data_IF_647637405173
#
_entry.id   IF_647637405173
#
_cell.length_a   1.000
_cell.length_b   1.000
_cell.length_c   1.000
_cell.angle_alpha   90.00
_cell.angle_beta   90.00
_cell.angle_gamma   90.00
#
_symmetry.space_group_name_H-M   'P 1'
#
loop_
_entity.id
_entity.type
_entity.pdbx_description
1 polymer ?
#
# COMPACT_ATOMS: atom_id res chain seq x y z
N UNK A 1 -0.03 -20.59 -16.54
CA UNK A 1 -0.01 -19.43 -15.08
C UNK A 1 -1.27 -19.69 -14.75
N UNK A 2 -1.05 -19.09 -13.62
CA UNK A 2 -2.44 -19.83 -12.72
C UNK A 2 -3.19 -18.03 -12.61
N UNK A 3 -4.12 -17.82 -12.78
CA UNK A 3 -5.39 -16.77 -13.18
C UNK A 3 -4.66 -15.68 -11.80
N UNK A 4 -4.45 -15.76 -10.57
CA UNK A 4 -4.13 -15.41 -9.11
C UNK A 4 -2.32 -14.60 -10.11
N UNK A 5 -1.59 -15.26 -10.34
CA UNK A 5 -0.69 -14.40 -11.08
C UNK A 5 -0.75 -13.33 -12.03
N UNK A 6 -1.44 -13.26 -12.90
CA UNK A 6 -2.13 -12.38 -14.01
C UNK A 6 -2.76 -10.93 -13.26
N UNK A 7 -3.55 -11.15 -12.28
CA UNK A 7 -4.23 -10.69 -11.59
C UNK A 7 -3.62 -9.96 -10.85
N UNK A 8 -2.27 -10.36 -9.77
CA UNK A 8 -1.18 -9.54 -9.40
C UNK A 8 -0.30 -8.67 -10.15
N UNK A 9 -0.15 -9.12 -11.35
CA UNK A 9 0.62 -8.25 -12.23
C UNK A 9 -0.06 -7.25 -12.75
N UNK A 10 -1.50 -7.33 -13.18
CA UNK A 10 -2.18 -6.64 -13.43
C UNK A 10 -2.59 -5.00 -12.04
N UNK A 11 -2.20 -5.48 -11.13
CA UNK A 11 -2.07 -4.88 -9.98
C UNK A 11 -1.49 -3.80 -9.22
N UNK A 12 -0.01 -4.18 -10.06
CA UNK A 12 1.47 -3.97 -9.52
C UNK A 12 1.44 -2.76 -9.14
N UNK A 13 0.95 -1.60 -10.18
CA UNK A 13 1.25 -0.25 -10.02
C UNK A 13 0.00 0.53 -9.20
N UNK A 14 -1.17 -0.47 -9.06
CA UNK A 14 -2.05 -0.10 -7.87
C UNK A 14 -1.27 0.35 -6.43
N UNK A 15 -1.54 1.27 -5.50
CA UNK A 15 -1.38 1.81 -4.29
C UNK A 15 -2.96 1.64 -3.65
N UNK A 16 -2.85 1.40 -2.58
CA UNK A 16 -4.09 1.23 -1.59
C UNK A 16 -3.55 2.77 -0.22
N UNK A 17 -4.16 3.58 0.20
CA UNK A 17 -4.55 4.46 0.96
C UNK A 17 -5.27 4.47 1.83
N UNK A 18 -5.27 4.17 2.95
CA UNK A 18 -6.38 4.26 3.72
C UNK A 18 -6.39 5.36 5.14
N UNK A 19 -7.45 5.18 5.57
CA UNK A 19 -7.48 6.67 6.66
C UNK A 19 -7.43 8.23 6.04
N UNK A 20 -8.01 8.50 4.69
CA UNK A 20 -8.32 9.65 4.17
C UNK A 20 -9.51 10.14 4.75
N UNK A 21 -9.87 11.19 5.38
CA UNK A 21 -11.22 11.61 5.78
C UNK A 21 -12.32 11.40 4.26
N UNK A 22 -13.63 10.76 4.95
CA UNK A 22 -14.31 10.78 4.21
C UNK A 22 -14.77 11.87 3.49
N UNK A 23 -15.47 12.15 2.40
CA UNK A 23 -15.70 13.53 2.01
C UNK A 23 -14.84 14.46 1.62
N UNK A 24 -13.56 13.98 2.24
CA UNK A 24 -12.31 15.43 2.03
C UNK A 24 -11.67 15.68 0.76
N UNK A 25 -12.25 15.12 -0.32
CA UNK A 25 -12.58 15.53 -1.91
C UNK A 25 -13.16 16.73 -1.73
N UNK A 26 -14.43 17.34 -1.52
CA UNK A 26 -15.07 17.98 -1.33
C UNK A 26 -15.45 18.06 -2.92
N UNK A 27 -15.77 17.02 -3.64
CA UNK A 27 -16.19 17.19 -5.27
C UNK A 27 -15.38 17.34 -6.15
N UNK A 28 -14.04 17.23 -5.85
CA UNK A 28 -12.57 16.97 -6.52
C UNK A 28 -12.81 15.68 -7.23
N UNK A 29 -11.94 16.09 -8.71
CA UNK A 29 -12.06 15.16 -9.37
C UNK A 29 -10.78 14.07 -8.31
N UNK A 30 -11.11 12.95 -8.39
CA UNK A 30 -10.70 12.25 -7.36
C UNK A 30 -8.79 11.70 -7.85
N UNK A 31 -8.58 11.87 -9.09
CA UNK A 31 -7.40 11.96 -9.64
C UNK A 31 -6.29 12.91 -8.62
N UNK A 32 -6.87 13.82 -9.65
CA UNK A 32 -6.22 15.76 -9.35
C UNK A 32 -5.93 15.53 -7.56
N UNK A 33 -7.20 15.11 -6.90
CA UNK A 33 -7.42 14.93 -4.85
C UNK A 33 -6.37 14.18 -4.62
N UNK A 34 -5.92 12.91 -4.71
CA UNK A 34 -4.98 12.05 -4.67
C UNK A 34 -3.51 12.67 -5.15
N UNK A 35 -3.68 12.52 -6.10
CA UNK A 35 -1.78 13.77 -6.98
C UNK A 35 -1.41 14.83 -5.75
N UNK A 36 -2.19 15.91 -5.62
CA UNK A 36 -2.16 16.55 -4.54
C UNK A 36 -1.60 16.51 -3.42
N UNK A 37 -2.39 15.08 -2.83
CA UNK A 37 -2.32 15.01 -1.41
C UNK A 37 -1.29 13.85 -1.31
N UNK A 38 -0.14 13.19 -2.26
CA UNK A 38 1.12 12.89 -2.58
C UNK A 38 1.95 13.86 -2.15
N UNK A 39 1.75 14.65 -2.66
CA UNK A 39 2.63 15.65 -2.82
C UNK A 39 2.74 17.04 -1.25
N UNK A 40 1.33 17.10 -0.82
CA UNK A 40 1.15 17.50 0.41
C UNK A 40 2.06 17.20 1.56
N UNK A 41 1.73 15.57 1.67
CA UNK A 41 1.39 14.56 2.81
C UNK A 41 2.96 13.37 2.51
N UNK A 42 3.70 13.47 0.92
CA UNK A 42 4.84 12.94 1.25
C UNK A 42 6.13 13.67 0.73
N UNK A 43 5.99 14.80 0.40
CA UNK A 43 6.82 16.00 -0.18
C UNK A 43 7.93 16.08 -1.22
N UNK A 44 8.39 16.87 -1.61
CA UNK A 44 9.70 16.56 -2.34
C UNK A 44 10.68 15.69 -2.32
N UNK A 45 10.63 14.56 -1.55
CA UNK A 45 11.79 13.53 -1.02
C UNK A 45 11.17 12.29 -2.32
N UNK A 46 10.06 12.50 -2.33
CA UNK A 46 9.81 11.47 -3.55
C UNK A 46 8.97 12.17 -5.02
N UNK A 47 8.03 13.29 -4.43
CA UNK A 47 7.14 13.87 -5.85
C UNK A 47 7.25 15.33 -5.14
N UNK A 48 7.99 15.55 -6.32
CA UNK A 48 8.22 17.52 -6.61
C UNK A 48 7.17 17.59 -7.50
N UNK A 49 6.76 17.40 -7.79
CA UNK A 49 5.05 17.58 -8.66
C UNK A 49 4.33 16.60 -8.73
N UNK A 50 2.96 16.78 -8.79
CA UNK A 50 2.04 15.49 -8.32
C UNK A 50 2.08 14.25 -10.16
N UNK A 51 2.36 13.32 -9.27
CA UNK A 51 2.59 12.06 -9.96
C UNK A 51 1.24 11.95 -11.08
N UNK A 52 1.91 11.25 -12.30
CA UNK A 52 0.62 10.61 -13.30
C UNK A 52 0.07 9.52 -12.62
N UNK A 53 -1.01 9.81 -12.32
CA UNK A 53 -2.11 8.52 -12.04
C UNK A 53 -3.00 8.49 -13.19
N UNK A 54 -2.90 7.24 -13.64
CA UNK A 54 -4.05 6.86 -14.44
C UNK A 54 -5.49 6.70 -13.90
N UNK A 55 -5.79 6.22 -12.60
CA UNK A 55 -6.86 5.97 -12.10
C UNK A 55 -6.97 6.53 -10.67
N UNK A 56 -7.65 7.11 -10.09
CA UNK A 56 -7.75 7.06 -8.54
C UNK A 56 -9.36 7.15 -8.01
N UNK A 57 -10.00 6.12 -7.34
CA UNK A 57 -11.01 5.84 -6.84
C UNK A 57 -11.30 5.22 -5.33
N UNK A 58 -12.38 5.54 -4.19
CA UNK A 58 -12.62 4.99 -3.48
C UNK A 58 -12.91 3.61 -3.36
N UNK A 59 -13.15 2.68 -2.82
CA UNK A 59 -13.37 1.48 -2.56
C UNK A 59 -14.61 1.35 -2.74
N UNK A 60 -15.73 0.68 -3.80
CA UNK A 60 -17.25 0.56 -3.68
C UNK A 60 -17.80 0.19 -2.72
N UNK A 61 -17.27 0.11 -1.61
CA UNK A 61 -18.12 -0.17 -0.21
C UNK A 61 -18.77 0.83 -0.26
N UNK A 62 -20.18 0.62 0.64
CA UNK A 62 -21.26 1.64 1.14
C UNK A 62 -20.43 2.87 1.59
N UNK A 63 -20.90 4.01 1.66
CA UNK A 63 -20.30 4.97 2.74
C UNK A 63 -20.75 4.38 4.34
N UNK A 64 -19.35 4.71 4.70
CA UNK A 64 -19.57 4.50 6.52
C UNK A 64 -20.54 5.65 6.91
N UNK A 65 -20.91 4.80 8.30
CA UNK A 65 -21.34 5.63 8.75
C UNK A 65 -20.21 6.74 9.93
N UNK A 66 -21.00 7.83 10.56
CA UNK A 66 -20.00 8.43 11.39
C UNK A 66 -19.33 7.55 12.10
N UNK A 67 -17.75 7.61 12.62
CA UNK A 67 -16.92 6.92 13.66
C UNK A 67 -16.78 5.81 12.88
N UNK A 68 -17.16 5.02 11.58
CA UNK A 68 -16.46 3.87 11.28
C UNK A 68 -15.30 4.45 10.53
N UNK A 69 -14.35 3.54 9.93
CA UNK A 69 -13.40 3.77 9.32
C UNK A 69 -13.66 4.28 7.78
N UNK A 70 -13.51 5.26 7.40
CA UNK A 70 -13.09 5.78 6.24
C UNK A 70 -12.84 4.78 5.11
N UNK A 71 -13.01 5.08 3.40
CA UNK A 71 -13.41 3.34 2.52
C UNK A 71 -11.43 4.45 2.29
N UNK A 72 -10.87 2.98 2.09
CA UNK A 72 -10.02 3.53 1.78
C UNK A 72 -9.71 3.70 -0.37
N UNK A 73 -8.52 4.53 -0.84
CA UNK A 73 -8.34 4.80 -1.92
C UNK A 73 -7.87 3.81 -2.58
N UNK A 74 -8.06 3.55 -4.04
CA UNK A 74 -7.52 2.51 -5.02
C UNK A 74 -6.98 3.36 -5.71
N UNK A 75 -5.78 3.54 -6.12
CA UNK A 75 -4.75 4.79 -6.81
C UNK A 75 -3.70 3.67 -7.82
N UNK A 76 -4.36 4.14 -8.76
CA UNK A 76 -3.24 3.14 -10.12
C UNK A 76 -2.56 4.09 -10.35
N UNK A 77 -0.94 4.05 -10.25
CA UNK A 77 0.08 4.85 -10.64
C UNK A 77 0.13 4.48 -12.17
N UNK A 78 0.46 5.86 -13.67
CA UNK A 78 1.03 5.18 -14.64
C UNK A 78 2.25 4.84 -14.70
N UNK A 79 3.47 5.40 -13.40
CA UNK A 79 4.33 4.73 -13.47
C UNK A 79 4.84 3.96 -12.34
N UNK A 80 5.36 2.97 -12.22
CA UNK A 80 5.09 2.01 -11.17
C UNK A 80 6.27 2.10 -10.50
N UNK A 81 7.37 3.07 -10.41
CA UNK A 81 8.24 2.93 -10.45
C UNK A 81 7.92 4.47 -8.87
N UNK A 82 7.69 5.45 -9.55
CA UNK A 82 6.47 5.89 -8.20
C UNK A 82 5.95 5.83 -7.36
N UNK A 83 5.02 4.54 -7.67
CA UNK A 83 3.93 3.91 -6.67
C UNK A 83 5.09 3.23 -5.40
N UNK A 84 6.40 2.68 -6.36
CA UNK A 84 6.83 1.78 -5.47
C UNK A 84 8.17 2.69 -4.34
N UNK A 85 8.42 3.94 -4.99
CA UNK A 85 9.14 4.68 -4.35
C UNK A 85 8.20 5.07 -3.01
N UNK A 86 6.49 6.01 -3.20
CA UNK A 86 6.34 6.41 -2.06
C UNK A 86 5.75 4.92 -1.41
N UNK A 87 5.49 3.69 -1.83
CA UNK A 87 5.11 3.02 -0.66
C UNK A 87 6.27 2.41 -0.22
N UNK A 88 8.04 2.52 -0.45
CA UNK A 88 8.87 2.59 0.47
C UNK A 88 9.33 3.69 1.39
N UNK A 89 9.03 4.67 1.12
CA UNK A 89 9.27 6.09 1.64
C UNK A 89 8.07 6.10 3.11
N UNK A 90 6.88 5.99 2.61
CA UNK A 90 6.10 5.68 3.82
C UNK A 90 6.05 4.41 4.73
N UNK A 91 6.92 3.73 4.75
CA UNK A 91 7.36 2.74 5.57
C UNK A 91 8.03 2.93 6.72
N UNK A 92 8.75 4.24 6.41
CA UNK A 92 9.84 4.66 7.16
C UNK A 92 9.59 5.91 7.56
N UNK A 93 8.65 6.95 7.19
CA UNK A 93 8.42 8.08 7.29
C UNK A 93 6.46 7.87 8.10
N UNK A 94 6.08 8.97 9.23
CA UNK A 94 4.61 9.11 9.36
C UNK A 94 4.23 10.09 8.46
N UNK A 95 2.66 9.59 7.73
CA UNK A 95 1.90 10.36 6.81
C UNK A 95 1.06 10.81 7.93
N UNK A 96 1.01 12.28 7.49
CA UNK A 96 -0.67 12.97 8.09
C UNK A 96 -1.49 14.04 6.95
N UNK A 97 -2.41 13.52 7.16
CA UNK A 97 -3.44 14.68 6.09
C UNK A 97 -4.05 14.99 6.79
N UNK A 98 -4.64 16.03 7.66
CA UNK A 98 -5.79 17.22 8.68
C UNK A 98 -5.60 16.42 9.66
N UNK A 99 -4.21 16.11 10.34
CA UNK A 99 -4.00 15.65 11.35
C UNK A 99 -4.66 13.92 11.15
N UNK A 100 -4.74 13.12 10.66
CA UNK A 100 -5.10 11.64 10.64
C UNK A 100 -4.31 10.94 10.00
N UNK A 101 -3.75 10.26 10.27
CA UNK A 101 -2.70 9.30 10.51
C UNK A 101 -2.96 8.00 9.08
N UNK A 102 -2.17 8.83 7.70
CA UNK A 102 -2.61 8.01 6.34
C UNK A 102 -1.28 6.66 6.32
N UNK A 103 -2.25 5.35 5.75
CA UNK A 103 -1.32 4.44 5.72
C UNK A 103 -1.38 3.87 4.42
N UNK A 104 0.12 3.01 4.02
CA UNK A 104 0.41 3.13 2.51
C UNK A 104 0.21 1.31 2.31
N UNK A 105 -0.27 0.93 1.43
CA UNK A 105 -0.57 -0.72 1.25
C UNK A 105 -0.36 -0.94 -0.19
N UNK A 106 0.44 -1.94 -0.61
CA UNK A 106 0.01 -2.34 -1.87
C UNK A 106 -1.39 -3.08 -1.92
N UNK A 107 -1.62 -3.18 -3.47
CA UNK A 107 -3.29 -3.33 -3.86
C UNK A 107 -2.87 -5.01 -3.96
N UNK A 108 -3.49 -5.63 -2.97
CA UNK A 108 -2.93 -7.45 -3.50
C UNK A 108 -4.62 -8.10 -3.73
N UNK A 109 -4.38 -8.93 -4.19
CA UNK A 109 -5.64 -9.88 -4.48
C UNK A 109 -5.99 -10.59 -3.55
N UNK A 110 -7.45 -10.52 -3.28
CA UNK A 110 -7.84 -11.40 -1.99
C UNK A 110 -6.96 -13.23 -1.41
N UNK A 111 -7.10 -13.69 -2.73
CA UNK A 111 -6.11 -15.05 -2.55
C UNK A 111 -4.41 -14.73 -2.31
N UNK A 112 -4.20 -14.03 -2.73
CA UNK A 112 -2.86 -13.11 -2.35
C UNK A 112 -2.14 -12.88 -0.59
N UNK A 113 -3.52 -12.13 -0.61
CA UNK A 113 -3.73 -11.55 0.53
C UNK A 113 -3.65 -12.67 1.90
N UNK A 114 -4.63 -13.47 1.29
CA UNK A 114 -4.51 -14.63 2.24
C UNK A 114 -3.23 -15.35 2.45
N UNK A 115 -2.35 -15.96 1.54
CA UNK A 115 -1.98 -16.74 1.38
C UNK A 115 -0.15 -15.51 2.44
N UNK A 116 -0.08 -14.31 2.09
CA UNK A 116 0.59 -13.84 3.12
C UNK A 116 0.44 -13.49 4.00
N UNK A 117 -0.82 -13.89 5.00
CA UNK A 117 -1.35 -14.08 6.02
C UNK A 117 -1.42 -15.22 6.88
N UNK A 118 -1.07 -16.56 6.00
CA UNK A 118 -0.37 -17.62 6.65
C UNK A 118 0.47 -16.78 7.33
N UNK A 119 2.01 -16.86 7.04
CA UNK A 119 2.70 -16.21 7.60
C UNK A 119 2.99 -14.85 8.79
N UNK A 120 1.70 -14.73 9.22
CA UNK A 120 1.74 -13.89 10.06
C UNK A 120 2.24 -14.17 11.16
N UNK A 121 1.80 -15.61 11.62
CA UNK A 121 2.29 -16.26 13.10
C UNK A 121 4.04 -16.60 12.98
N UNK A 122 3.93 -16.65 12.14
CA UNK A 122 5.82 -16.88 11.65
C UNK A 122 6.61 -16.11 12.02
N UNK A 123 6.07 -14.11 11.34
CA UNK A 123 6.46 -13.54 11.32
C UNK A 123 6.41 -12.44 12.70
N UNK A 124 5.49 -12.76 13.43
CA UNK A 124 5.58 -12.52 15.26
C UNK A 124 6.80 -13.14 15.44
N UNK A 125 6.77 -14.47 15.04
CA UNK A 125 7.59 -15.45 16.15
C UNK A 125 9.41 -14.60 15.52
N UNK A 126 9.70 -14.18 14.90
CA UNK A 126 10.69 -13.88 13.86
C UNK A 126 10.52 -12.40 14.74
N UNK A 127 10.07 -12.13 14.44
CA UNK A 127 10.11 -10.27 15.10
C UNK A 127 10.33 -10.36 16.84
N UNK A 128 9.37 -11.26 17.35
CA UNK A 128 10.04 -11.30 18.63
C UNK A 128 11.14 -12.12 19.33
N UNK A 129 11.61 -12.51 18.07
CA UNK A 129 13.56 -12.71 18.49
C UNK A 129 14.09 -12.09 17.23
N UNK A 130 14.15 -11.22 16.69
CA UNK A 130 14.85 -9.68 16.68
C UNK A 130 15.51 -10.98 15.10
N UNK A 131 14.59 -11.34 14.45
CA UNK A 131 15.31 -12.42 13.38
C UNK A 131 14.81 -11.51 12.03
N UNK A 132 15.84 -10.85 11.49
CA UNK A 132 15.34 -10.11 9.92
C UNK A 132 14.60 -10.72 9.15
N UNK A 133 13.46 -10.57 8.34
CA UNK A 133 12.87 -11.22 7.60
C UNK A 133 12.14 -10.42 6.13
N UNK A 134 12.00 -10.85 5.21
CA UNK A 134 11.42 -10.02 4.39
C UNK A 134 10.60 -10.93 3.73
N UNK A 135 8.78 -10.48 3.28
CA UNK A 135 7.72 -11.07 2.65
C UNK A 135 7.88 -10.74 1.11
N UNK A 136 8.75 -11.42 -0.20
CA UNK A 136 8.62 -10.95 -1.37
C UNK A 136 7.46 -11.39 -1.85
N UNK A 137 7.46 -10.92 -3.49
CA UNK A 137 6.45 -10.81 -3.86
C UNK A 137 6.43 -12.63 -5.02
N UNK A 138 5.58 -13.55 -5.10
CA UNK A 138 4.34 -13.07 -5.02
C UNK A 138 3.68 -13.55 -3.01
N UNK A 139 4.59 -14.35 -2.53
CA UNK A 139 4.24 -14.52 -1.27
C UNK A 139 5.22 -15.79 -0.65
N UNK A 140 6.87 -15.38 -0.71
CA UNK A 140 7.59 -15.34 -0.46
C UNK A 140 8.01 -15.26 1.08
N UNK A 141 8.38 -15.54 1.74
CA UNK A 141 8.88 -15.21 2.99
C UNK A 141 10.86 -15.78 2.85
N UNK A 142 11.12 -14.93 2.79
CA UNK A 142 12.78 -14.64 3.19
C UNK A 142 13.35 -14.62 4.74
N UNK A 143 14.10 -15.11 5.27
CA UNK A 143 14.44 -15.25 6.55
C UNK A 143 16.06 -14.78 6.35
N UNK A 144 16.45 -14.22 7.40
CA UNK A 144 18.13 -13.57 7.10
C UNK A 144 18.76 -14.09 8.71
N UNK A 145 19.54 -15.01 8.69
CA UNK A 145 19.83 -15.74 10.09
C UNK A 145 21.36 -15.96 9.88
N UNK A 146 22.12 -15.65 10.46
CA UNK A 146 23.63 -15.28 10.57
C UNK A 146 24.43 -15.43 9.10
N UNK A 147 23.62 -15.00 8.62
CA UNK A 147 24.31 -13.80 7.03
C UNK A 147 23.68 -14.14 6.40
N UNK A 148 23.15 -15.84 6.61
CA UNK A 148 22.26 -16.60 5.36
C UNK A 148 21.07 -17.13 5.45
N UNK A 149 20.47 -16.36 3.85
CA UNK A 149 19.22 -16.56 3.64
C UNK A 149 18.78 -17.43 3.47
N UNK A 150 17.47 -17.83 3.96
CA UNK A 150 16.88 -18.79 3.76
C UNK A 150 15.50 -18.64 3.15
N UNK A 151 14.63 -19.03 2.16
CA UNK A 151 13.67 -18.78 1.87
C UNK A 151 12.98 -19.93 1.60
N UNK A 152 11.40 -19.54 1.94
CA UNK A 152 10.18 -20.29 2.26
C UNK A 152 8.86 -19.78 1.18
N UNK A 153 7.92 -21.09 0.62
CA UNK A 153 7.12 -20.88 -0.03
C UNK A 153 5.75 -20.85 0.30
#
# INVERSE_FOLDING_TARGET
MSSSNIENRSRRSNLRIVNIPEGSENGKDPVKFIAELLVECVGPDVFTEPPELERAHRSLATKPKDGKPARPFVVRFLRFQQKEAALRWSRNHEVKFQGSPLRFYPDLSSALARKRAEYNGVKQALYKKGVRFRLMHPARLVVTFEAQAFKFD
#
